data_IF_350682038874
#
_entry.id   IF_350682038874
#
_cell.length_a   1.000
_cell.length_b   1.000
_cell.length_c   1.000
_cell.angle_alpha   90.00
_cell.angle_beta   90.00
_cell.angle_gamma   90.00
#
_symmetry.space_group_name_H-M   'P 1'
#
loop_
_entity.id
_entity.type
_entity.pdbx_description
1 polymer ?
#
# COMPACT_ATOMS: atom_id res chain seq x y z
N UNK A 1 -11.45 11.56 5.44
CA UNK A 1 -11.31 11.67 7.63
C UNK A 1 -11.45 10.30 7.77
N UNK A 2 -9.86 10.22 8.18
CA UNK A 2 -9.30 8.56 8.22
C UNK A 2 -10.34 7.94 9.71
N UNK A 3 -10.54 7.19 9.52
CA UNK A 3 -11.03 6.22 10.72
C UNK A 3 -9.63 5.41 11.87
N UNK A 4 -9.92 6.35 13.04
CA UNK A 4 -9.03 5.71 13.52
C UNK A 4 -10.60 5.26 14.66
N UNK A 5 -10.69 3.63 14.99
CA UNK A 5 -11.30 3.45 16.00
C UNK A 5 -11.30 3.06 17.07
N UNK A 6 -11.79 3.93 17.95
CA UNK A 6 -11.23 3.45 19.83
C UNK A 6 -11.80 2.37 20.09
N UNK A 7 -11.21 1.41 20.62
CA UNK A 7 -11.62 0.38 22.40
C UNK A 7 -11.14 0.61 23.17
N UNK A 8 -12.13 1.23 24.18
CA UNK A 8 -11.82 1.84 25.54
C UNK A 8 -12.13 0.49 26.38
N UNK A 9 -11.37 0.10 27.15
CA UNK A 9 -12.40 -0.12 28.25
C UNK A 9 -11.84 0.87 29.83
N UNK A 10 -12.97 0.24 30.60
CA UNK A 10 -13.71 1.52 31.59
C UNK A 10 -12.64 0.10 33.06
N UNK A 11 -11.52 1.04 33.76
CA UNK A 11 -12.81 1.21 35.19
C UNK A 11 -11.80 2.33 36.07
N UNK A 12 -12.63 2.56 37.05
CA UNK A 12 -12.20 3.41 38.19
C UNK A 12 -11.45 2.57 38.96
N UNK A 13 -10.45 3.22 39.86
CA UNK A 13 -9.67 2.88 41.25
C UNK A 13 -9.70 3.84 41.96
N UNK A 14 -10.19 4.67 42.76
CA UNK A 14 -10.42 5.39 43.66
C UNK A 14 -8.66 5.25 44.60
N UNK A 15 -8.46 5.87 45.03
CA UNK A 15 -7.26 6.14 46.08
C UNK A 15 -6.65 7.33 46.16
N UNK A 16 -7.30 8.03 47.01
CA UNK A 16 -6.93 8.81 48.72
C UNK A 16 -5.46 9.40 48.42
N UNK A 17 -5.55 10.75 48.48
CA UNK A 17 -3.96 11.71 48.97
C UNK A 17 -4.01 11.38 50.10
N UNK A 18 -2.39 10.85 50.53
CA UNK A 18 -1.71 11.15 51.41
C UNK A 18 -0.38 11.45 51.73
N UNK A 19 -0.41 12.54 52.35
CA UNK A 19 1.17 13.90 52.19
C UNK A 19 1.88 12.73 52.53
N UNK A 20 3.27 12.53 52.40
CA UNK A 20 4.40 12.43 52.93
C UNK A 20 5.44 13.06 52.64
N UNK A 21 5.98 13.58 53.49
CA UNK A 21 6.92 14.89 53.60
C UNK A 21 8.06 13.89 53.63
N UNK A 22 8.89 13.96 52.62
CA UNK A 22 10.29 13.69 52.34
C UNK A 22 11.44 14.65 52.37
N UNK A 23 12.26 14.83 53.42
CA UNK A 23 13.68 15.75 53.91
C UNK A 23 14.50 15.81 52.25
N UNK A 24 14.47 16.34 51.81
CA UNK A 24 15.53 16.77 50.84
C UNK A 24 16.72 16.79 51.17
N UNK A 25 17.42 15.91 51.97
CA UNK A 25 18.62 16.69 51.75
C UNK A 25 19.70 16.49 50.84
N UNK A 26 20.19 18.14 50.78
CA UNK A 26 20.73 18.53 49.13
C UNK A 26 22.52 18.13 49.49
N UNK A 27 22.71 16.83 49.01
CA UNK A 27 23.86 16.71 48.07
C UNK A 27 24.11 17.22 47.42
N UNK A 28 25.30 18.40 47.40
CA UNK A 28 26.27 19.28 46.06
C UNK A 28 26.98 18.04 45.79
N UNK A 29 26.47 16.97 44.98
CA UNK A 29 27.68 16.42 44.26
C UNK A 29 27.66 17.03 42.85
N UNK A 30 28.51 18.16 42.78
CA UNK A 30 29.24 18.86 41.53
C UNK A 30 30.46 17.33 40.91
N UNK A 31 29.10 16.71 39.84
CA UNK A 31 29.22 16.15 38.81
C UNK A 31 29.44 17.49 37.78
N UNK A 32 30.68 17.31 37.24
CA UNK A 32 30.79 17.90 35.88
C UNK A 32 29.89 16.62 34.69
N UNK A 33 28.96 17.35 35.00
CA UNK A 33 27.90 16.49 33.59
C UNK A 33 28.60 17.35 32.67
N UNK A 34 29.29 16.75 31.75
CA UNK A 34 29.33 16.27 30.18
C UNK A 34 28.25 15.96 30.12
N UNK A 35 26.86 16.71 29.53
CA UNK A 35 26.21 16.34 28.80
C UNK A 35 26.74 15.71 27.40
N UNK A 36 26.42 13.87 27.69
CA UNK A 36 26.31 13.39 26.17
C UNK A 36 25.72 14.24 25.30
N UNK A 37 26.51 14.62 24.38
CA UNK A 37 26.02 15.70 23.48
C UNK A 37 24.87 14.75 22.78
N UNK A 38 23.15 14.65 22.59
CA UNK A 38 22.55 14.22 21.79
C UNK A 38 22.19 14.12 20.82
N UNK A 39 23.02 13.11 20.26
CA UNK A 39 23.19 13.34 19.01
C UNK A 39 21.34 12.98 17.86
N UNK A 40 21.34 14.26 17.42
CA UNK A 40 19.44 14.07 16.80
C UNK A 40 19.79 13.27 15.94
N UNK A 41 20.47 13.45 14.82
CA UNK A 41 20.72 12.52 13.51
C UNK A 41 20.33 11.08 14.17
N UNK A 42 21.72 11.17 14.91
CA UNK A 42 21.58 9.50 15.13
C UNK A 42 20.28 8.69 16.18
N UNK A 43 19.46 9.84 16.85
CA UNK A 43 18.03 9.34 17.26
C UNK A 43 17.25 9.12 16.17
N UNK A 44 17.40 9.97 14.80
CA UNK A 44 16.40 9.48 13.75
C UNK A 44 16.64 7.94 12.93
N UNK A 45 17.96 8.15 13.19
CA UNK A 45 18.42 6.42 12.61
C UNK A 45 17.96 5.83 13.47
N UNK A 46 18.25 5.84 14.36
CA UNK A 46 17.52 4.33 15.74
C UNK A 46 15.83 4.42 15.44
N UNK A 47 15.15 5.84 15.40
CA UNK A 47 13.97 5.58 15.51
C UNK A 47 13.39 5.02 14.13
N UNK A 48 14.31 5.06 12.62
CA UNK A 48 13.49 4.67 11.24
C UNK A 48 14.16 3.19 11.61
N UNK A 49 14.87 2.60 12.09
CA UNK A 49 15.28 1.07 12.31
C UNK A 49 14.57 0.51 13.01
N UNK A 50 14.53 1.54 14.14
CA UNK A 50 13.29 0.69 15.09
C UNK A 50 11.91 0.14 14.92
N UNK A 51 11.32 0.85 13.37
CA UNK A 51 9.93 0.53 12.39
C UNK A 51 10.75 -0.73 11.89
N UNK A 52 11.94 -0.56 10.79
CA UNK A 52 12.38 -1.13 9.84
C UNK A 52 12.32 -2.69 10.50
N UNK A 53 13.28 -2.56 11.88
CA UNK A 53 13.17 -3.65 12.64
C UNK A 53 12.54 -4.80 12.74
N UNK A 54 11.21 -3.97 13.14
CA UNK A 54 9.95 -3.99 13.78
C UNK A 54 8.73 -5.33 12.25
N UNK A 55 9.18 -4.13 11.34
CA UNK A 55 8.01 -4.17 10.43
C UNK A 55 8.45 -5.17 9.13
N UNK A 56 9.74 -5.17 8.75
CA UNK A 56 9.86 -5.63 7.43
C UNK A 56 9.49 -7.30 6.95
N UNK A 57 9.27 -7.74 5.65
CA UNK A 57 9.39 -8.75 5.47
C UNK A 57 10.88 -10.03 5.92
N UNK A 58 10.81 -11.09 6.76
CA UNK A 58 11.32 -11.98 6.84
C UNK A 58 12.71 -10.76 7.09
N UNK A 59 13.00 -9.99 8.48
CA UNK A 59 14.29 -9.57 9.03
C UNK A 59 15.25 -10.34 9.41
N UNK A 60 15.36 -11.71 9.60
CA UNK A 60 15.85 -12.85 10.12
C UNK A 60 17.25 -12.69 9.17
N UNK A 61 16.95 -12.58 7.94
CA UNK A 61 17.81 -12.32 6.64
C UNK A 61 18.44 -11.47 6.24
N UNK A 62 18.11 -10.34 6.95
CA UNK A 62 19.03 -9.06 6.89
C UNK A 62 19.82 -8.52 7.88
N UNK A 63 21.11 -8.00 7.83
CA UNK A 63 22.09 -7.72 8.86
C UNK A 63 21.89 -5.73 8.69
N UNK A 64 20.46 -6.03 9.62
CA UNK A 64 20.09 -4.26 10.26
C UNK A 64 20.80 -3.78 10.65
N UNK A 65 21.26 -4.31 11.81
CA UNK A 65 22.20 -4.03 13.05
C UNK A 65 23.66 -2.84 12.08
N UNK A 66 24.29 -3.91 11.20
CA UNK A 66 25.24 -3.50 10.42
C UNK A 66 24.51 -2.24 9.15
N UNK A 67 23.81 -2.36 9.26
CA UNK A 67 23.16 -1.13 8.02
C UNK A 67 23.02 0.05 8.58
N UNK A 68 22.40 -0.17 10.15
CA UNK A 68 22.15 1.23 10.99
C UNK A 68 23.53 1.48 11.60
N UNK A 69 24.61 0.73 11.79
CA UNK A 69 25.41 1.00 12.14
C UNK A 69 26.62 1.88 10.84
N UNK A 70 26.50 1.52 9.36
CA UNK A 70 26.98 2.20 8.64
C UNK A 70 26.59 3.55 8.51
N UNK A 71 25.23 3.80 8.06
CA UNK A 71 24.37 4.72 8.43
C UNK A 71 24.84 5.69 9.56
N UNK A 72 24.80 5.37 10.61
CA UNK A 72 25.10 5.92 12.16
C UNK A 72 26.69 6.64 11.67
N UNK A 73 27.55 5.52 11.31
CA UNK A 73 28.60 6.33 11.28
C UNK A 73 29.03 7.12 10.33
N UNK A 74 28.28 7.59 9.40
CA UNK A 74 28.60 8.86 8.40
C UNK A 74 28.19 10.04 9.11
N UNK A 75 27.66 10.48 10.01
CA UNK A 75 27.50 11.41 11.01
C UNK A 75 28.69 12.51 10.76
N UNK A 76 28.65 13.68 10.76
CA UNK A 76 29.52 14.68 11.05
C UNK A 76 28.74 15.89 11.03
N UNK A 77 29.30 17.08 11.64
CA UNK A 77 29.41 18.15 11.84
C UNK A 77 27.91 19.27 11.07
N UNK A 78 28.39 18.04 9.20
CA UNK A 78 27.48 18.87 8.26
C UNK A 78 26.34 17.93 7.82
N UNK A 79 26.51 17.15 8.56
CA UNK A 79 24.95 16.13 8.21
C UNK A 79 23.66 16.81 8.01
N UNK A 80 22.78 16.55 7.23
CA UNK A 80 21.93 17.11 7.08
C UNK A 80 20.34 16.26 7.06
N UNK A 81 19.29 16.46 7.56
CA UNK A 81 18.35 15.40 7.74
C UNK A 81 17.92 15.48 6.28
N UNK A 82 18.20 16.00 5.02
CA UNK A 82 18.20 15.68 3.59
C UNK A 82 19.32 14.28 3.37
N UNK A 83 20.32 14.35 3.93
CA UNK A 83 21.31 13.63 3.65
C UNK A 83 21.13 12.21 4.18
N UNK A 84 20.67 12.03 5.08
CA UNK A 84 20.17 10.86 6.20
C UNK A 84 18.83 10.29 5.51
N UNK A 85 17.94 11.10 4.84
CA UNK A 85 16.91 10.55 4.13
C UNK A 85 17.33 10.17 2.72
N UNK A 86 18.60 10.59 1.92
CA UNK A 86 19.04 10.05 1.26
C UNK A 86 19.69 8.40 1.41
N UNK A 87 19.98 8.38 2.67
CA UNK A 87 20.69 7.15 3.01
C UNK A 87 19.85 6.25 3.68
N UNK A 88 18.65 6.55 4.15
CA UNK A 88 17.39 5.65 4.53
C UNK A 88 17.22 5.34 3.40
N UNK A 89 16.50 5.98 2.47
CA UNK A 89 16.20 5.46 0.92
C UNK A 89 16.94 4.42 0.37
N UNK A 90 18.13 4.28 0.42
CA UNK A 90 19.16 4.23 0.00
C UNK A 90 19.33 2.73 0.27
N UNK A 91 19.34 2.64 1.60
CA UNK A 91 19.18 1.71 2.74
C UNK A 91 17.79 0.36 2.84
N UNK A 92 16.64 1.04 2.46
CA UNK A 92 15.19 0.71 2.24
C UNK A 92 15.35 -0.17 1.13
N UNK A 93 16.21 0.23 -0.38
CA UNK A 93 16.04 -0.08 -1.25
C UNK A 93 17.25 -1.54 -1.38
N UNK A 94 18.10 -1.41 -0.58
CA UNK A 94 18.97 -2.90 -0.24
C UNK A 94 18.02 -3.85 0.66
N UNK A 95 17.11 -3.34 1.21
CA UNK A 95 16.23 -4.64 2.39
C UNK A 95 15.14 -4.81 1.12
N UNK A 96 14.30 -4.37 0.42
CA UNK A 96 13.55 -4.66 -1.00
C UNK A 96 13.75 -3.75 -1.25
N UNK A 97 13.80 -4.05 -2.53
CA UNK A 97 13.36 -2.75 -4.06
C UNK A 97 12.30 -1.95 -3.63
N UNK A 98 11.06 -2.54 -3.27
CA UNK A 98 10.01 -2.14 -3.69
C UNK A 98 9.24 -0.80 -2.44
N UNK A 99 10.46 -1.11 -1.25
CA UNK A 99 10.25 -0.31 -0.03
C UNK A 99 11.05 1.17 -0.37
N UNK A 100 10.77 2.43 0.21
CA UNK A 100 11.00 3.71 -0.51
C UNK A 100 10.53 4.72 0.74
N UNK A 101 11.64 5.51 0.92
CA UNK A 101 11.19 6.36 1.71
C UNK A 101 10.71 8.15 0.91
N UNK A 102 9.44 8.54 1.14
CA UNK A 102 9.25 9.61 1.34
C UNK A 102 9.39 10.92 1.97
N UNK A 103 10.15 11.98 1.41
CA UNK A 103 9.94 12.95 2.65
C UNK A 103 8.62 14.20 2.38
N UNK A 104 9.09 14.75 3.61
CA UNK A 104 7.54 15.70 3.85
C UNK A 104 7.22 16.40 2.55
N UNK A 105 8.32 16.75 1.89
CA UNK A 105 7.63 18.01 1.00
C UNK A 105 7.10 17.01 -0.30
N UNK A 106 8.29 16.05 -0.59
CA UNK A 106 6.99 15.22 -1.76
C UNK A 106 5.97 14.49 -1.01
N UNK A 107 5.64 13.74 0.04
CA UNK A 107 4.58 13.71 0.79
C UNK A 107 3.32 14.53 0.51
N UNK A 108 3.71 16.10 1.32
CA UNK A 108 2.91 17.25 0.77
C UNK A 108 2.43 17.56 -0.43
N UNK A 109 3.47 17.33 -1.64
CA UNK A 109 2.79 17.47 -2.83
C UNK A 109 2.20 16.64 -3.09
N UNK A 110 2.39 15.43 -3.27
CA UNK A 110 1.39 14.32 -3.66
C UNK A 110 -0.20 14.78 -3.62
N UNK A 111 -0.56 15.19 -2.14
CA UNK A 111 -1.80 15.59 -1.15
C UNK A 111 -2.03 16.67 -2.18
N UNK A 112 -1.44 17.67 -2.28
CA UNK A 112 -1.51 19.09 -2.74
C UNK A 112 -1.89 19.30 -4.42
N UNK A 113 -1.34 18.74 -5.61
CA UNK A 113 -1.16 18.53 -6.51
C UNK A 113 -1.35 16.67 -7.05
N UNK A 114 -2.77 16.10 -6.77
CA UNK A 114 -2.35 14.75 -7.31
C UNK A 114 -2.68 14.62 -9.05
N UNK A 115 -1.62 13.76 -9.23
CA UNK A 115 -2.04 13.19 -10.61
C UNK A 115 -3.31 12.85 -11.10
N UNK A 116 -3.72 13.40 -12.06
CA UNK A 116 -4.90 13.35 -13.01
C UNK A 116 -4.92 12.01 -13.56
N UNK A 117 -5.93 11.12 -13.48
CA UNK A 117 -6.91 9.72 -13.58
C UNK A 117 -6.16 9.61 -14.63
N UNK A 118 -5.54 8.81 -15.43
CA UNK A 118 -5.24 8.64 -16.42
C UNK A 118 -6.44 7.28 -16.81
N UNK A 119 -7.03 7.14 -17.23
CA UNK A 119 -8.20 6.04 -17.50
C UNK A 119 -9.49 6.55 -18.64
N UNK A 120 -9.32 5.69 -19.48
CA UNK A 120 -10.29 5.98 -20.70
C UNK A 120 -11.22 4.13 -21.34
N UNK A 121 -11.89 4.37 -21.73
CA UNK A 121 -12.36 3.01 -22.37
C UNK A 121 -13.11 3.63 -23.78
N UNK A 122 -13.35 2.34 -24.58
CA UNK A 122 -14.47 2.66 -26.01
C UNK A 122 -14.44 0.83 -26.16
N UNK A 123 -15.61 1.31 -27.14
CA UNK A 123 -16.38 0.08 -27.61
C UNK A 123 -15.16 -0.43 -29.47
N UNK A 124 -14.33 -0.85 -28.97
CA UNK A 124 -13.88 -1.57 -30.32
C UNK A 124 -14.79 -2.03 -31.87
N UNK A 125 -14.30 -1.85 -32.90
CA UNK A 125 -15.20 -2.52 -33.95
C UNK A 125 -15.43 -3.44 -34.15
N UNK A 126 -14.74 -4.26 -33.86
CA UNK A 126 -15.20 -5.92 -33.40
C UNK A 126 -15.88 -6.30 -32.21
N UNK A 127 -16.73 -5.40 -31.58
CA UNK A 127 -17.67 -5.52 -30.51
C UNK A 127 -17.09 -5.57 -29.19
N UNK A 128 -15.54 -5.80 -28.71
CA UNK A 128 -14.70 -5.63 -27.72
C UNK A 128 -15.28 -4.69 -26.85
N UNK A 129 -15.70 -4.50 -25.50
CA UNK A 129 -15.04 -3.30 -24.92
C UNK A 129 -13.64 -3.17 -24.12
N UNK A 130 -12.98 -2.17 -24.45
CA UNK A 130 -11.68 -1.73 -23.96
C UNK A 130 -11.50 -0.96 -23.32
N UNK A 131 -10.66 -1.30 -21.98
CA UNK A 131 -10.62 -0.45 -20.46
C UNK A 131 -9.33 -0.02 -20.26
N UNK A 132 -8.49 1.02 -20.82
CA UNK A 132 -7.03 1.41 -20.52
C UNK A 132 -7.38 1.77 -18.64
N UNK A 133 -7.08 0.75 -17.37
CA UNK A 133 -6.86 1.27 -16.37
C UNK A 133 -5.42 1.57 -15.82
N UNK A 134 -5.20 2.76 -15.65
CA UNK A 134 -3.59 3.78 -15.64
C UNK A 134 -3.44 3.44 -14.20
N UNK A 135 -2.14 4.06 -13.60
CA UNK A 135 -2.30 4.13 -12.38
C UNK A 135 -2.91 4.74 -11.45
N UNK A 136 -2.73 4.78 -9.74
CA UNK A 136 -3.66 5.49 -9.23
C UNK A 136 -3.09 6.21 -8.38
N UNK A 137 -2.36 7.48 -8.15
CA UNK A 137 -1.57 7.81 -7.25
C UNK A 137 -2.43 8.76 -6.13
N UNK A 138 -3.56 8.67 -5.70
CA UNK A 138 -4.22 8.87 -4.62
C UNK A 138 -3.83 8.65 -3.11
N UNK A 139 -3.38 8.98 -2.46
CA UNK A 139 -3.56 8.91 -0.95
C UNK A 139 -4.80 9.21 -0.25
N UNK A 140 -5.15 10.54 -0.81
CA UNK A 140 -6.43 10.87 0.14
C UNK A 140 -7.53 10.72 -0.65
N UNK A 141 -9.11 10.79 0.10
CA UNK A 141 -9.70 10.03 -0.26
C UNK A 141 -10.83 10.89 -1.46
N UNK A 142 -10.63 12.02 -1.11
CA UNK A 142 -11.23 12.56 -2.35
C UNK A 142 -10.67 12.30 -3.69
N UNK A 143 -9.52 12.07 -4.18
CA UNK A 143 -8.73 11.39 -5.10
C UNK A 143 -9.12 9.96 -5.69
N UNK A 144 -9.11 9.21 -4.32
CA UNK A 144 -8.76 7.93 -4.27
C UNK A 144 -10.92 7.42 -4.76
N UNK A 145 -11.67 8.15 -4.65
CA UNK A 145 -13.19 8.35 -5.14
C UNK A 145 -13.15 8.90 -6.09
N UNK A 146 -12.02 9.97 -6.80
CA UNK A 146 -12.84 10.51 -7.84
C UNK A 146 -12.29 9.46 -8.96
N UNK A 147 -11.01 8.95 -8.77
CA UNK A 147 -10.67 7.79 -9.72
C UNK A 147 -12.02 6.62 -9.76
N UNK A 148 -12.44 6.01 -8.17
CA UNK A 148 -13.21 5.17 -8.06
C UNK A 148 -14.29 5.04 -9.16
N UNK A 149 -15.09 6.29 -9.20
CA UNK A 149 -16.08 6.85 -10.24
C UNK A 149 -15.80 7.00 -10.98
N UNK A 150 -14.94 7.60 -11.91
CA UNK A 150 -14.42 7.97 -13.33
C UNK A 150 -14.06 6.49 -13.98
N UNK A 151 -13.59 5.48 -13.34
CA UNK A 151 -13.39 4.25 -13.97
C UNK A 151 -15.12 3.24 -13.93
N UNK A 152 -15.85 3.52 -12.57
CA UNK A 152 -16.75 2.70 -12.70
C UNK A 152 -17.82 3.26 -13.74
N UNK A 153 -17.94 4.43 -14.03
CA UNK A 153 -18.47 5.31 -14.93
C UNK A 153 -18.27 4.73 -16.22
N UNK A 154 -17.13 4.51 -16.12
CA UNK A 154 -16.56 4.32 -17.83
C UNK A 154 -16.91 2.12 -18.06
N UNK A 155 -16.89 1.99 -17.21
CA UNK A 155 -17.41 0.25 -17.66
C UNK A 155 -18.72 0.03 -17.53
N UNK A 156 -19.45 1.04 -16.64
CA UNK A 156 -20.94 0.31 -16.33
C UNK A 156 -21.54 1.37 -18.06
N UNK A 157 -21.02 2.40 -18.43
CA UNK A 157 -21.15 2.93 -20.02
C UNK A 157 -20.70 2.23 -20.90
N UNK A 158 -19.96 1.79 -20.81
CA UNK A 158 -19.49 0.40 -22.04
C UNK A 158 -19.99 -1.26 -21.51
N UNK A 159 -20.27 -1.76 -20.76
CA UNK A 159 -21.62 -2.68 -20.30
C UNK A 159 -22.96 -2.03 -21.50
N UNK A 160 -23.48 -1.28 -20.81
CA UNK A 160 -24.36 -0.53 -21.91
C UNK A 160 -24.73 -0.42 -22.92
N UNK A 161 -23.51 -0.54 -23.64
CA UNK A 161 -23.37 -0.91 -24.98
C UNK A 161 -23.43 -1.98 -25.64
N UNK A 162 -23.67 -3.16 -24.97
CA UNK A 162 -23.75 -4.52 -25.04
C UNK A 162 -22.45 -4.81 -25.64
N UNK A 163 -21.39 -4.71 -24.93
CA UNK A 163 -19.93 -5.24 -25.46
C UNK A 163 -20.26 -6.65 -25.50
N UNK A 164 -19.46 -7.45 -26.84
CA UNK A 164 -19.40 -9.14 -26.62
C UNK A 164 -18.49 -9.78 -25.58
N UNK A 165 -17.18 -9.01 -24.99
CA UNK A 165 -16.22 -9.07 -23.88
C UNK A 165 -15.55 -7.99 -23.83
N UNK A 166 -14.34 -8.41 -22.70
CA UNK A 166 -13.62 -7.03 -22.17
C UNK A 166 -12.27 -7.52 -22.65
N UNK A 167 -11.31 -6.24 -22.80
CA UNK A 167 -10.28 -5.74 -22.69
C UNK A 167 -10.23 -4.86 -21.63
N UNK A 168 -9.33 -5.29 -20.78
CA UNK A 168 -8.36 -4.49 -19.26
C UNK A 168 -7.38 -4.44 -20.09
N UNK A 169 -6.92 -3.22 -20.21
CA UNK A 169 -5.30 -3.31 -20.51
C UNK A 169 -4.56 -2.51 -19.42
N UNK A 170 -4.10 -3.07 -18.35
CA UNK A 170 -3.46 -2.99 -17.33
C UNK A 170 -1.62 -2.68 -17.43
N UNK A 171 -1.20 -2.86 -18.88
CA UNK A 171 0.16 -3.08 -19.47
C UNK A 171 1.22 -1.84 -18.93
N UNK A 172 0.63 -0.72 -18.80
CA UNK A 172 1.25 0.79 -18.04
C UNK A 172 0.90 0.83 -16.73
N UNK A 173 0.53 0.18 -16.44
CA UNK A 173 -0.63 0.21 -14.56
C UNK A 173 1.10 -0.16 -13.58
N UNK A 174 1.64 0.81 -13.21
CA UNK A 174 2.47 0.60 -11.90
C UNK A 174 2.39 0.84 -10.57
N UNK A 175 0.77 0.88 -10.74
CA UNK A 175 0.47 0.40 -9.40
C UNK A 175 -0.46 1.41 -8.62
N UNK A 176 0.27 1.91 -7.28
CA UNK A 176 -0.79 3.10 -5.89
C UNK A 176 -1.58 2.25 -5.04
N UNK A 177 -2.77 3.15 -5.53
CA UNK A 177 -3.36 2.85 -4.59
C UNK A 177 -4.90 1.98 -4.94
N UNK A 178 -4.42 0.37 -4.27
CA UNK A 178 -5.07 -0.61 -5.05
C UNK A 178 -6.80 -0.80 -4.73
N UNK A 179 -7.01 -0.24 -3.67
CA UNK A 179 -8.07 0.02 -3.05
C UNK A 179 -9.49 0.63 -4.20
N UNK A 180 -9.10 1.61 -4.99
CA UNK A 180 -9.43 2.76 -5.33
C UNK A 180 -10.13 2.07 -6.88
N UNK A 181 -8.89 1.76 -7.29
CA UNK A 181 -8.61 0.42 -8.74
C UNK A 181 -9.51 -0.70 -8.62
N UNK A 182 -9.73 -1.31 -7.26
CA UNK A 182 -10.24 -2.76 -6.88
C UNK A 182 -12.13 -2.10 -6.93
N UNK A 183 -11.86 -0.96 -6.61
CA UNK A 183 -13.44 -0.13 -6.22
C UNK A 183 -14.37 -0.05 -7.46
N UNK A 184 -13.34 0.51 -8.45
CA UNK A 184 -13.65 1.19 -9.79
C UNK A 184 -13.93 -0.17 -10.53
N UNK A 185 -13.18 -0.82 -10.03
CA UNK A 185 -13.89 -2.39 -11.09
C UNK A 185 -14.50 -3.43 -10.62
N UNK A 186 -15.58 -2.72 -9.32
CA UNK A 186 -16.31 -3.23 -8.37
C UNK A 186 -17.28 -4.24 -9.53
N UNK A 187 -17.83 -3.95 -10.30
CA UNK A 187 -18.84 -4.53 -11.36
C UNK A 187 -18.38 -6.01 -11.75
N UNK A 188 -16.95 -5.96 -11.81
CA UNK A 188 -16.57 -7.32 -12.33
C UNK A 188 -16.28 -8.35 -11.46
N UNK A 189 -16.25 -8.11 -9.79
CA UNK A 189 -15.96 -8.91 -8.11
C UNK A 189 -16.96 -9.04 -7.95
N UNK A 190 -17.03 -10.57 -7.32
CA UNK A 190 -17.85 -11.20 -6.66
C UNK A 190 -17.75 -11.11 -5.12
N UNK A 191 -18.13 -12.02 -4.29
CA UNK A 191 -18.28 -11.74 -3.00
C UNK A 191 -17.18 -12.28 -2.37
N UNK A 192 -16.42 -11.93 -1.56
CA UNK A 192 -14.69 -12.56 -0.85
C UNK A 192 -13.98 -12.48 -1.16
N UNK A 193 -12.97 -12.78 -0.95
CA UNK A 193 -11.49 -12.30 -0.99
C UNK A 193 -10.88 -12.62 -2.34
N UNK A 194 -10.53 -11.30 -3.19
CA UNK A 194 -9.78 -11.18 -4.53
C UNK A 194 -7.97 -11.62 -4.29
N UNK A 195 -7.61 -11.15 -3.33
CA UNK A 195 -6.16 -11.97 -2.69
C UNK A 195 -5.84 -11.91 -1.33
N UNK A 196 -4.73 -12.13 -1.10
CA UNK A 196 -3.95 -11.93 0.18
C UNK A 196 -2.84 -11.28 0.25
N UNK A 197 -2.42 -10.63 1.26
CA UNK A 197 -1.37 -10.12 2.21
C UNK A 197 -0.78 -10.84 2.70
N UNK A 198 0.57 -11.75 2.28
CA UNK A 198 0.98 -13.27 3.10
C UNK A 198 2.30 -12.30 4.11
N UNK A 199 1.89 -11.08 5.10
CA UNK A 199 2.89 -10.63 5.63
C UNK A 199 2.86 -11.55 7.27
N UNK A 200 3.17 -10.82 8.31
CA UNK A 200 3.20 -10.96 9.72
C UNK A 200 2.00 -11.83 10.49
N UNK A 201 0.95 -11.48 9.57
CA UNK A 201 -0.66 -12.18 9.33
C UNK A 201 -1.06 -12.22 7.94
N UNK A 202 -1.91 -12.63 7.69
CA UNK A 202 -2.65 -13.22 6.61
C UNK A 202 -3.98 -12.24 6.34
N UNK A 203 -3.92 -11.75 5.30
CA UNK A 203 -4.57 -10.54 5.51
C UNK A 203 -5.66 -10.62 3.92
N UNK A 204 -6.77 -10.78 4.18
CA UNK A 204 -7.75 -10.63 2.90
C UNK A 204 -7.38 -9.20 2.08
N UNK A 205 -7.73 -9.15 0.96
CA UNK A 205 -8.22 -7.92 1.13
C UNK A 205 -9.75 -8.58 -0.73
N UNK A 206 -11.22 -7.97 -0.13
CA UNK A 206 -12.35 -8.18 -1.00
C UNK A 206 -12.63 -6.83 -1.86
N UNK A 207 -13.86 -6.93 -2.59
CA UNK A 207 -14.30 -5.93 -3.14
C UNK A 207 -15.71 -5.80 -2.31
N UNK A 208 -16.34 -6.80 -2.22
CA UNK A 208 -17.56 -7.33 -1.17
C UNK A 208 -17.65 -8.65 -0.30
N UNK A 209 -18.10 -7.94 0.98
CA UNK A 209 -17.72 -9.01 1.92
C UNK A 209 -19.15 -9.10 2.83
N UNK A 210 -19.04 -10.39 3.47
CA UNK A 210 -20.97 -10.22 4.65
C UNK A 210 -19.59 -10.15 5.87
N UNK A 211 -20.36 -9.04 6.81
CA UNK A 211 -20.20 -8.92 8.43
C UNK A 211 -20.26 -10.49 9.53
N UNK A 212 -20.05 -9.47 10.38
CA UNK A 212 -19.88 -10.87 11.37
C UNK A 212 -21.86 -11.07 11.65
N UNK A 213 -22.78 -9.82 11.49
CA UNK A 213 -24.03 -10.22 11.08
C UNK A 213 -24.87 -10.28 9.62
N UNK A 214 -24.15 -10.97 8.94
CA UNK A 214 -24.45 -11.04 7.61
C UNK A 214 -24.90 -10.01 6.61
N UNK A 215 -24.48 -8.76 7.21
CA UNK A 215 -24.91 -7.38 6.66
C UNK A 215 -23.12 -7.39 5.64
N UNK A 216 -23.72 -6.57 4.26
CA UNK A 216 -22.86 -6.36 3.04
C UNK A 216 -21.94 -5.29 3.89
N UNK A 217 -20.81 -5.29 3.67
CA UNK A 217 -19.52 -4.31 3.46
C UNK A 217 -18.87 -4.74 2.08
N UNK A 218 -18.50 -3.62 2.07
CA UNK A 218 -18.04 -3.01 0.55
C UNK A 218 -16.40 -2.44 0.93
N UNK A 219 -16.24 -1.69 -0.16
CA UNK A 219 -14.53 -0.55 -0.32
C UNK A 219 -15.23 0.63 -0.19
N UNK A 220 -15.97 1.08 0.23
CA UNK A 220 -16.69 2.24 0.75
C UNK A 220 -15.93 3.94 0.05
N UNK A 221 -15.50 3.11 -1.53
CA UNK A 221 -15.22 4.75 -2.25
C UNK A 221 -16.02 5.21 -3.22
N UNK A 222 -16.94 4.25 -3.87
CA UNK A 222 -17.70 4.74 -5.13
C UNK A 222 -18.97 4.94 -4.22
N UNK A 223 -19.69 6.04 -4.57
CA UNK A 223 -20.98 6.34 -4.66
C UNK A 223 -22.03 5.68 -5.31
N UNK A 224 -21.72 4.64 -5.84
CA UNK A 224 -22.87 3.65 -6.52
C UNK A 224 -22.44 2.48 -6.36
N UNK A 225 -23.12 1.34 -6.12
CA UNK A 225 -22.83 -0.41 -6.25
C UNK A 225 -23.40 -0.32 -7.27
N UNK A 226 -23.08 -1.29 -8.19
CA UNK A 226 -23.41 -1.39 -9.36
C UNK A 226 -22.42 -3.17 -9.53
N UNK A 227 -23.58 -4.56 -10.93
CA UNK A 227 -22.91 -5.14 -10.74
C UNK A 227 -23.62 -5.78 -12.34
N UNK A 228 -22.60 -6.24 -12.84
CA UNK A 228 -22.95 -7.02 -14.00
C UNK A 228 -24.06 -7.88 -13.74
N UNK A 229 -25.36 -8.37 -14.60
CA UNK A 229 -25.90 -9.15 -14.53
C UNK A 229 -25.50 -10.30 -15.38
N UNK A 230 -24.38 -10.08 -16.53
CA UNK A 230 -23.78 -10.96 -17.22
C UNK A 230 -22.40 -11.26 -17.29
N UNK A 231 -21.88 -12.09 -16.37
CA UNK A 231 -20.21 -12.00 -16.83
C UNK A 231 -19.47 -12.38 -18.11
N UNK A 232 -19.29 -11.96 -18.54
CA UNK A 232 -18.85 -11.50 -20.61
C UNK A 232 -17.36 -11.94 -20.38
N UNK A 233 -16.60 -12.88 -21.58
CA UNK A 233 -15.58 -12.87 -21.30
C UNK A 233 -14.39 -11.99 -21.49
N UNK A 234 -13.51 -12.29 -20.56
CA UNK A 234 -12.66 -11.22 -19.68
C UNK A 234 -10.89 -11.40 -20.49
N UNK A 235 -10.61 -10.46 -21.48
CA UNK A 235 -9.03 -10.84 -21.44
C UNK A 235 -8.21 -9.42 -20.74
N UNK A 236 -7.37 -9.74 -19.90
CA UNK A 236 -6.35 -8.85 -19.11
C UNK A 236 -5.34 -8.49 -19.43
N UNK A 237 -4.50 -7.77 -20.41
CA UNK A 237 -3.17 -7.59 -20.72
C UNK A 237 -2.48 -6.83 -19.91
N UNK A 238 -1.63 -7.54 -19.59
CA UNK A 238 0.05 -6.73 -18.82
C UNK A 238 1.52 -6.84 -19.22
N UNK A 239 2.08 -6.47 -18.82
CA UNK A 239 3.34 -6.09 -19.13
C UNK A 239 4.51 -5.97 -17.85
N UNK A 240 5.64 -5.46 -18.26
CA UNK A 240 7.15 -5.78 -17.65
C UNK A 240 6.52 -4.43 -16.58
N UNK A 241 5.54 -3.75 -17.46
CA UNK A 241 5.69 -2.53 -16.17
C UNK A 241 4.46 -2.38 -15.74
N UNK A 242 3.22 -3.39 -15.67
CA UNK A 242 2.76 -3.86 -14.63
C UNK A 242 3.27 -4.11 -13.42
N UNK A 243 3.10 -3.67 -12.48
CA UNK A 243 3.68 -3.54 -11.05
C UNK A 243 2.86 -3.19 -10.18
N UNK A 244 3.60 -3.74 -8.57
CA UNK A 244 2.21 -3.07 -7.17
C UNK A 244 1.14 -3.25 -7.33
N UNK A 245 0.27 -2.42 -6.72
CA UNK A 245 -1.33 -2.49 -7.06
C UNK A 245 -1.72 -2.54 -8.35
N UNK A 246 -1.02 -2.53 -9.14
CA UNK A 246 -1.55 -3.08 -10.61
C UNK A 246 -1.35 -4.42 -10.55
N UNK A 247 -0.47 -5.13 -10.17
CA UNK A 247 -0.05 -6.49 -10.15
C UNK A 247 -1.32 -7.07 -8.83
N UNK A 248 -1.42 -6.28 -8.08
CA UNK A 248 -2.63 -6.85 -7.19
C UNK A 248 -3.97 -6.75 -7.15
N UNK A 249 -4.12 -5.78 -8.87
CA UNK A 249 -5.12 -5.80 -9.53
C UNK A 249 -5.84 -6.92 -10.80
N UNK A 250 -4.33 -7.73 -11.40
CA UNK A 250 -3.99 -8.63 -12.11
C UNK A 250 -4.73 -9.76 -11.17
N UNK A 251 -3.95 -10.31 -10.01
CA UNK A 251 -4.20 -11.04 -9.22
C UNK A 251 -5.46 -11.24 -8.78
N UNK A 252 -6.03 -10.02 -8.54
CA UNK A 252 -8.18 -10.38 -8.29
C UNK A 252 -8.90 -10.55 -9.53
N UNK A 253 -8.08 -10.22 -10.42
CA UNK A 253 -9.18 -10.46 -11.99
C UNK A 253 -9.16 -11.65 -12.02
N UNK A 254 -7.96 -13.06 -11.56
CA UNK A 254 -8.13 -14.09 -11.57
C UNK A 254 -9.23 -14.88 -10.82
N UNK A 255 -10.00 -14.06 -10.07
CA UNK A 255 -11.35 -14.42 -9.39
C UNK A 255 -12.77 -14.18 -10.72
N UNK A 256 -12.06 -13.83 -11.37
CA UNK A 256 -13.26 -13.13 -12.58
C UNK A 256 -13.12 -15.10 -13.49
N UNK A 257 -14.68 -15.21 -13.82
CA UNK A 257 -14.50 -16.62 -14.65
C UNK A 257 -14.25 -16.41 -16.22
N UNK A 258 -13.89 -16.96 -16.60
CA UNK A 258 -13.20 -17.30 -18.03
C UNK A 258 -12.73 -15.35 -18.34
N UNK A 259 -11.71 -15.98 -17.52
CA UNK A 259 -10.55 -14.89 -17.65
C UNK A 259 -8.98 -15.06 -18.45
N UNK A 260 -8.57 -14.37 -19.23
CA UNK A 260 -7.33 -14.88 -19.58
C UNK A 260 -6.07 -13.67 -19.20
N UNK A 261 -4.91 -13.82 -18.51
CA UNK A 261 -3.69 -13.01 -18.60
C UNK A 261 -3.09 -12.92 -20.13
N UNK A 262 -3.07 -12.27 -20.65
CA UNK A 262 -2.45 -11.92 -22.04
C UNK A 262 -1.10 -11.34 -21.82
N UNK A 263 0.42 -11.32 -22.28
CA UNK A 263 1.30 -10.16 -22.41
C UNK A 263 2.65 -10.68 -22.32
N UNK A 264 3.19 -10.34 -21.58
CA UNK A 264 4.01 -10.29 -20.64
C UNK A 264 4.79 -10.98 -19.25
N UNK A 265 5.28 -12.04 -18.59
CA UNK A 265 5.60 -11.07 -16.97
C UNK A 265 5.50 -10.37 -16.84
N UNK A 266 5.13 -10.20 -15.43
CA UNK A 266 4.65 -8.57 -14.20
C UNK A 266 6.23 -8.17 -13.67
N UNK A 267 5.82 -6.66 -13.80
CA UNK A 267 6.96 -6.42 -13.09
C UNK A 267 8.01 -7.23 -12.08
N UNK A 268 7.11 -7.69 -11.19
CA UNK A 268 7.56 -8.50 -10.30
C UNK A 268 7.87 -8.25 -8.41
N UNK A 269 6.66 -6.58 -8.27
CA UNK A 269 6.65 -6.12 -7.07
C UNK A 269 5.24 -6.49 -6.37
N UNK A 270 4.81 -7.82 -6.61
CA UNK A 270 3.72 -8.38 -6.05
C UNK A 270 3.66 -8.28 -4.20
N UNK A 271 3.99 -7.60 -3.94
CA UNK A 271 4.14 -7.26 -2.53
C UNK A 271 3.62 -6.00 -1.83
N UNK A 272 2.94 -6.71 -0.78
CA UNK A 272 2.14 -5.14 0.24
C UNK A 272 3.02 -4.21 0.67
N UNK A 273 2.72 -2.90 0.76
CA UNK A 273 3.10 -1.91 1.34
C UNK A 273 2.60 -1.33 2.48
N UNK A 274 3.38 -0.77 3.61
CA UNK A 274 2.68 0.07 5.06
C UNK A 274 3.19 1.18 4.72
N UNK A 275 2.90 2.34 5.15
CA UNK A 275 3.34 3.42 5.56
C UNK A 275 3.44 3.62 6.92
N UNK A 276 4.71 4.39 7.51
CA UNK A 276 5.62 4.40 8.62
C UNK A 276 5.64 5.78 8.86
N UNK A 277 5.17 6.86 9.31
CA UNK A 277 5.30 8.05 9.66
C UNK A 277 6.90 8.54 10.62
N UNK A 278 8.01 9.37 10.41
CA UNK A 278 8.67 9.83 11.07
C UNK A 278 8.81 10.66 11.78
N UNK A 279 9.65 11.26 12.98
CA UNK A 279 9.14 12.18 13.65
C UNK A 279 9.29 13.91 12.84
N UNK A 280 9.53 13.52 11.81
CA UNK A 280 10.13 15.01 10.71
C UNK A 280 8.62 14.75 9.55
N UNK A 281 7.64 13.95 9.91
CA UNK A 281 6.80 13.85 8.96
C UNK A 281 7.32 13.03 7.67
N UNK A 282 8.24 12.63 7.80
CA UNK A 282 8.99 11.49 6.37
C UNK A 282 8.36 10.42 6.62
N UNK A 283 7.90 9.84 5.46
CA UNK A 283 7.02 8.16 5.50
C UNK A 283 8.35 7.02 4.94
N UNK A 284 8.61 6.16 5.60
CA UNK A 284 8.71 4.85 5.37
C UNK A 284 7.86 4.52 4.35
N UNK A 285 7.97 3.79 3.22
CA UNK A 285 6.87 2.87 2.87
C UNK A 285 7.30 1.52 2.48
N UNK A 286 7.03 0.95 3.70
CA UNK A 286 8.19 -0.27 3.95
C UNK A 286 7.38 -1.67 2.89
N UNK A 287 8.07 -2.68 2.34
CA UNK A 287 7.20 -4.14 2.10
C UNK A 287 7.31 -4.77 3.16
N UNK A 288 6.00 -5.10 3.78
CA UNK A 288 5.71 -6.15 4.72
C UNK A 288 5.28 -7.41 4.55
N UNK A 289 4.88 -7.03 3.40
CA UNK A 289 3.96 -8.68 2.68
C UNK A 289 4.48 -9.29 1.47
N UNK A 290 4.37 -10.38 0.76
CA UNK A 290 3.77 -10.77 -0.24
C UNK A 290 2.73 -11.31 -0.96
N UNK A 291 2.03 -10.65 -1.75
CA UNK A 291 0.80 -10.60 -2.24
C UNK A 291 0.35 -12.00 -2.69
N UNK A 292 -0.77 -13.38 -2.60
CA UNK A 292 -1.15 -14.51 -3.00
C UNK A 292 -2.86 -13.61 -3.99
N UNK A 293 -2.93 -14.91 -4.53
CA UNK A 293 -4.35 -15.06 -5.00
C UNK A 293 -5.19 -15.51 -4.10
N UNK A 294 -6.22 -15.32 -4.49
CA UNK A 294 -7.12 -16.22 -3.84
C UNK A 294 -7.27 -17.78 -3.41
N UNK A 295 -6.65 -18.12 -3.89
CA UNK A 295 -6.28 -19.74 -3.41
C UNK A 295 -4.97 -19.49 -2.51
N UNK A 296 -4.54 -18.80 -2.32
CA UNK A 296 -3.47 -18.73 -1.26
C UNK A 296 -2.03 -19.22 -2.06
N UNK A 297 -2.09 -19.05 -3.34
CA UNK A 297 -1.20 -19.42 -4.37
C UNK A 297 -0.22 -18.03 -4.26
N UNK A 298 1.80 -18.20 -3.88
CA UNK A 298 1.93 -16.59 -3.35
C UNK A 298 2.93 -16.24 -4.80
N UNK A 299 3.10 -15.03 -4.90
CA UNK A 299 3.31 -14.35 -5.79
C UNK A 299 4.52 -13.46 -5.12
N UNK A 300 6.35 -13.91 -4.91
CA UNK A 300 6.97 -13.52 -4.42
C UNK A 300 7.99 -12.74 -6.02
N UNK A 301 7.56 -12.94 -6.86
CA UNK A 301 8.19 -12.33 -8.22
C UNK A 301 7.27 -11.93 -9.46
N UNK A 302 6.16 -11.57 -9.35
CA UNK A 302 5.13 -11.46 -10.20
C UNK A 302 4.29 -12.61 -10.55
N UNK A 303 3.08 -12.38 -11.77
CA UNK A 303 2.83 -12.91 -12.54
C UNK A 303 3.55 -13.55 -13.18
N UNK A 304 4.05 -14.77 -13.69
CA UNK A 304 4.72 -15.24 -14.39
C UNK A 304 4.10 -16.45 -15.32
N UNK A 305 3.75 -17.37 -14.38
CA UNK A 305 3.20 -18.85 -15.08
C UNK A 305 1.84 -18.97 -15.68
N UNK A 306 1.48 -17.78 -15.06
CA UNK A 306 0.22 -17.49 -14.64
C UNK A 306 -0.52 -16.43 -16.57
N UNK A 307 0.17 -15.69 -17.06
CA UNK A 307 0.37 -15.16 -18.13
C UNK A 307 0.81 -15.82 -19.85
N UNK A 308 -0.26 -15.76 -20.32
CA UNK A 308 -0.31 -16.42 -21.61
C UNK A 308 0.54 -15.32 -22.80
N UNK A 309 1.41 -15.85 -23.41
CA UNK A 309 2.20 -15.02 -24.18
C UNK A 309 1.47 -14.68 -25.53
N UNK A 310 1.52 -13.40 -26.07
CA UNK A 310 0.83 -12.76 -27.05
C UNK A 310 0.45 -13.74 -28.09
N UNK A 311 -0.72 -14.33 -28.73
CA UNK A 311 -0.77 -15.60 -29.96
C UNK A 311 -0.70 -14.47 -30.69
#
# INVERSE_FOLDING_TARGET
MVHSVLYGSKERGSFTLVWLMLFIVLFTRCSSGVSEEVCEECNYIEEAFGIIQTEVLNPTHLNLDSLKADLTSRIDTTTTRDSIHIWLHAALQRIHPHSSLIGPAQFTRIIEDPATPEIWGMKLADGRAYVYVGPCAAIDSTNANLYTDSLQKIVVQLYRSDPISWVLDLRENTGGNMYAMIAGLGPFFGEGPLGFDMGKIKEPWYYKQRDTEGKWEYITLSDSIYEFENKLPLECLVSESTGSAGEALAISLLTYPNMRLTGTPTYGFTSGNEMFFLSDSACLNLTTSIMADYRSKPYPNGLRDDVLGWE
#
